data_IF_641170498724
#
_entry.id   IF_641170498724
#
_cell.length_a   1.000
_cell.length_b   1.000
_cell.length_c   1.000
_cell.angle_alpha   90.00
_cell.angle_beta   90.00
_cell.angle_gamma   90.00
#
_symmetry.space_group_name_H-M   'P 1'
#
loop_
_entity.id
_entity.type
_entity.pdbx_description
1 polymer ?
#
# COMPACT_ATOMS: atom_id res chain seq x y z
N UNK A 1 -30.40 1.62 -0.25
CA UNK A 1 -28.95 1.65 0.34
C UNK A 1 -28.22 2.40 -0.39
N UNK A 2 -28.39 3.41 -1.19
CA UNK A 2 -27.76 4.60 -1.85
C UNK A 2 -26.74 5.42 -1.10
N UNK A 3 -27.44 6.04 0.47
CA UNK A 3 -27.13 6.70 0.99
C UNK A 3 -25.63 6.47 1.61
N UNK A 4 -25.71 5.17 2.11
CA UNK A 4 -23.99 4.82 2.57
C UNK A 4 -23.20 4.70 1.16
N UNK A 5 -23.41 4.36 0.19
CA UNK A 5 -22.89 4.35 -0.95
C UNK A 5 -22.59 5.78 -1.43
N UNK A 6 -23.16 6.57 -1.56
CA UNK A 6 -22.86 7.93 -1.56
C UNK A 6 -21.65 8.81 -0.63
N UNK A 7 -22.30 8.51 0.60
CA UNK A 7 -21.22 9.17 1.69
C UNK A 7 -19.74 8.41 1.52
N UNK A 8 -19.62 7.47 1.38
CA UNK A 8 -18.36 6.48 0.95
C UNK A 8 -17.59 7.28 0.01
N UNK A 9 -18.57 7.38 -0.94
CA UNK A 9 -18.20 8.07 -2.38
C UNK A 9 -17.32 9.69 -2.26
N UNK A 10 -18.09 9.95 -1.17
CA UNK A 10 -17.74 11.41 -1.07
C UNK A 10 -16.72 12.02 0.30
N UNK A 11 -16.65 10.91 0.92
CA UNK A 11 -15.77 10.75 1.80
C UNK A 11 -13.99 10.12 0.76
N UNK A 12 -13.93 9.74 -0.44
CA UNK A 12 -13.00 8.92 -1.13
C UNK A 12 -12.89 10.17 -2.05
N UNK A 13 -13.71 10.58 -2.45
CA UNK A 13 -13.36 11.75 -3.10
C UNK A 13 -13.18 13.16 -3.02
N UNK A 14 -13.34 13.45 -1.46
CA UNK A 14 -12.86 14.52 -0.77
C UNK A 14 -11.52 14.39 -0.23
N UNK A 15 -11.11 13.21 0.45
CA UNK A 15 -9.70 12.56 0.97
C UNK A 15 -8.48 12.07 -0.10
N UNK A 16 -8.58 11.83 -1.35
CA UNK A 16 -8.02 11.18 -2.11
C UNK A 16 -7.48 12.14 -2.25
N UNK A 17 -6.91 13.83 -2.26
CA UNK A 17 -5.94 14.07 -2.29
C UNK A 17 -5.00 15.21 -1.11
N UNK A 18 -5.97 14.65 0.51
CA UNK A 18 -5.63 15.41 1.26
C UNK A 18 -4.35 14.78 1.59
N UNK A 19 -3.59 15.59 2.75
CA UNK A 19 -2.30 15.55 3.23
C UNK A 19 -2.48 15.06 4.89
N UNK A 20 -3.68 16.00 5.35
CA UNK A 20 -3.78 15.59 6.44
C UNK A 20 -3.83 14.31 7.27
N UNK A 21 -3.14 14.01 8.39
CA UNK A 21 -3.20 12.45 9.28
C UNK A 21 -4.99 12.17 9.54
N UNK A 22 -5.80 13.17 9.82
CA UNK A 22 -7.25 12.38 10.49
C UNK A 22 -7.76 11.93 9.22
N UNK A 23 -7.68 13.10 8.02
CA UNK A 23 -7.85 12.57 6.44
C UNK A 23 -7.91 11.03 5.84
N UNK A 24 -6.44 10.86 5.88
CA UNK A 24 -6.00 9.68 5.67
C UNK A 24 -6.38 8.49 6.31
N UNK A 25 -6.56 8.94 7.60
CA UNK A 25 -7.34 7.41 8.16
C UNK A 25 -8.64 7.27 7.94
N UNK A 26 -9.58 8.47 7.93
CA UNK A 26 -10.73 8.08 7.25
C UNK A 26 -10.56 7.50 5.53
N UNK A 27 -9.97 8.10 5.19
CA UNK A 27 -10.05 7.39 3.57
C UNK A 27 -9.18 5.96 3.61
N UNK A 28 -8.66 5.72 4.38
CA UNK A 28 -7.85 4.32 4.16
C UNK A 28 -9.45 3.06 4.52
N UNK A 29 -9.73 3.93 6.09
CA UNK A 29 -11.28 3.01 6.16
C UNK A 29 -12.03 2.65 5.31
N UNK A 30 -12.33 3.82 4.70
CA UNK A 30 -13.46 3.88 3.24
C UNK A 30 -12.65 3.12 1.95
N UNK A 31 -11.28 3.44 2.15
CA UNK A 31 -11.08 2.19 1.11
C UNK A 31 -10.55 0.75 0.89
N UNK A 32 -10.50 0.79 2.24
CA UNK A 32 -10.42 -1.03 2.86
C UNK A 32 -12.18 -1.28 2.64
N UNK A 33 -13.16 -0.54 3.11
CA UNK A 33 -14.41 -1.11 2.82
C UNK A 33 -15.27 -1.19 1.35
N UNK A 34 -14.37 -0.76 0.79
CA UNK A 34 -14.65 -0.62 -0.86
C UNK A 34 -13.89 -2.28 -1.52
N UNK A 35 -12.24 -2.38 -0.71
CA UNK A 35 -11.90 -3.70 -1.05
C UNK A 35 -12.61 -4.78 -0.65
N UNK A 36 -12.89 -4.77 0.55
CA UNK A 36 -13.53 -5.86 1.20
C UNK A 36 -14.55 -6.44 0.22
N UNK A 37 -14.33 -7.70 -0.02
CA UNK A 37 -15.25 -8.60 0.07
C UNK A 37 -16.13 -9.82 0.65
N UNK A 38 -16.69 -9.17 1.66
CA UNK A 38 -17.52 -9.58 2.66
C UNK A 38 -18.89 -9.50 2.20
N UNK A 39 -19.93 -10.67 1.88
CA UNK A 39 -20.81 -10.93 1.86
C UNK A 39 -22.09 -10.92 2.96
N UNK A 40 -21.34 -11.06 3.97
CA UNK A 40 -21.65 -11.56 5.41
C UNK A 40 -22.64 -10.52 6.55
N UNK A 41 -22.27 -8.92 5.98
CA UNK A 41 -23.10 -7.65 6.51
C UNK A 41 -23.98 -7.09 5.48
N UNK A 42 -25.10 -6.34 5.80
CA UNK A 42 -26.26 -5.97 4.59
C UNK A 42 -25.74 -4.81 4.46
N UNK A 43 -24.54 -4.34 5.02
CA UNK A 43 -23.63 -2.71 4.58
C UNK A 43 -22.39 -3.03 3.88
N UNK A 44 -21.90 -4.08 4.09
CA UNK A 44 -21.39 -4.28 3.00
C UNK A 44 -21.28 -3.96 1.28
N UNK A 45 -19.69 -3.66 1.37
CA UNK A 45 -20.05 -2.91 -0.65
C UNK A 45 -20.51 -3.61 -1.53
N UNK A 46 -20.16 -5.01 -1.41
CA UNK A 46 -20.72 -6.05 -2.24
C UNK A 46 -22.27 -5.89 -2.10
N UNK A 47 -22.85 -5.98 -0.96
CA UNK A 47 -24.50 -6.33 -1.04
C UNK A 47 -24.85 -4.96 -1.22
N UNK A 48 -24.40 -3.96 -1.17
CA UNK A 48 -24.86 -2.57 -1.64
C UNK A 48 -25.29 -2.58 -2.96
N UNK A 49 -23.99 -3.20 -3.70
CA UNK A 49 -23.64 -2.94 -5.40
C UNK A 49 -24.80 -4.14 -5.74
N UNK A 50 -25.00 -5.12 -5.48
CA UNK A 50 -26.06 -6.05 -5.78
C UNK A 50 -27.41 -5.48 -5.85
N UNK A 51 -28.07 -5.11 -4.53
CA UNK A 51 -29.09 -4.43 -4.14
C UNK A 51 -29.51 -3.36 -5.01
N UNK A 52 -28.59 -2.77 -5.26
CA UNK A 52 -28.45 -1.45 -6.29
C UNK A 52 -28.18 -1.89 -7.94
N UNK A 53 -28.01 -3.36 -8.07
CA UNK A 53 -27.83 -3.73 -9.71
C UNK A 53 -26.88 -3.15 -10.24
N UNK A 54 -25.38 -2.66 -9.51
CA UNK A 54 -24.23 -2.30 -9.90
C UNK A 54 -23.21 -3.34 -9.64
N UNK A 55 -21.91 -3.47 -10.57
CA UNK A 55 -21.05 -4.04 -10.06
C UNK A 55 -20.08 -3.51 -9.45
N UNK A 56 -19.50 -4.06 -8.14
CA UNK A 56 -18.67 -3.73 -7.65
C UNK A 56 -17.56 -3.28 -8.10
N UNK A 57 -16.75 -4.87 -8.90
CA UNK A 57 -15.59 -4.71 -9.77
C UNK A 57 -15.47 -3.40 -10.68
N UNK A 58 -16.74 -2.71 -11.30
CA UNK A 58 -16.51 -2.05 -11.93
C UNK A 58 -16.39 -0.36 -11.40
N UNK A 59 -16.76 -0.36 -10.14
CA UNK A 59 -16.68 1.04 -9.07
C UNK A 59 -15.49 0.91 -9.17
N UNK A 60 -14.78 -0.34 -8.48
CA UNK A 60 -13.59 -0.03 -7.71
C UNK A 60 -12.17 -0.18 -8.81
N UNK A 61 -12.75 -0.46 -10.59
CA UNK A 61 -11.83 0.25 -11.54
C UNK A 61 -11.78 1.62 -11.80
N UNK A 62 -13.20 2.27 -11.13
CA UNK A 62 -13.54 3.64 -11.15
C UNK A 62 -12.44 4.09 -10.42
N UNK A 63 -12.44 3.26 -9.19
CA UNK A 63 -12.35 4.54 -7.82
C UNK A 63 -10.28 4.12 -7.96
N UNK A 64 -9.78 3.08 -8.51
CA UNK A 64 -8.29 3.38 -8.80
C UNK A 64 -7.25 4.41 -9.45
N UNK A 65 -8.53 4.06 -10.56
CA UNK A 65 -8.43 5.37 -11.82
C UNK A 65 -8.44 7.04 -11.31
N UNK A 66 -9.49 6.94 -10.15
CA UNK A 66 -9.33 8.21 -9.31
C UNK A 66 -7.98 8.31 -8.68
N UNK A 67 -7.86 7.61 -7.58
CA UNK A 67 -6.81 7.17 -6.76
C UNK A 67 -5.51 7.72 -7.57
N UNK A 68 -5.08 7.34 -9.21
CA UNK A 68 -4.23 7.16 -9.90
C UNK A 68 -3.70 8.34 -9.84
N UNK A 69 -4.65 9.69 -9.76
CA UNK A 69 -4.32 10.86 -10.22
C UNK A 69 -3.50 11.75 -9.23
N UNK A 70 -2.56 12.21 -9.20
CA UNK A 70 -1.29 12.56 -8.27
C UNK A 70 -1.83 14.11 -7.98
N UNK A 71 -1.82 14.66 -6.55
CA UNK A 71 -2.43 15.26 -5.63
C UNK A 71 -2.46 16.78 -7.18
N UNK A 72 -3.01 17.57 -7.24
CA UNK A 72 -2.78 18.78 -7.64
C UNK A 72 -2.01 19.87 -6.97
N UNK A 73 -0.84 20.27 -6.64
CA UNK A 73 -0.24 20.31 -5.60
C UNK A 73 0.72 19.94 -5.32
N UNK A 74 0.93 18.44 -4.98
CA UNK A 74 2.50 17.86 -5.01
C UNK A 74 3.60 18.50 -5.73
N UNK A 75 4.33 19.62 -4.53
CA UNK A 75 5.55 19.95 -4.97
C UNK A 75 6.59 19.22 -4.68
N UNK A 76 7.15 18.31 -5.81
CA UNK A 76 8.15 17.40 -6.11
C UNK A 76 9.34 17.81 -5.14
N UNK A 77 9.82 17.18 -3.96
CA UNK A 77 10.50 17.18 -3.15
C UNK A 77 10.73 16.26 -3.08
N UNK A 78 11.59 16.35 -4.58
CA UNK A 78 12.52 14.47 -4.69
C UNK A 78 13.53 14.71 -3.17
N UNK A 79 13.07 13.96 -2.68
CA UNK A 79 14.37 13.21 -1.61
C UNK A 79 14.66 11.67 -2.24
N UNK A 80 15.90 11.80 -3.05
CA UNK A 80 16.12 11.02 -3.86
C UNK A 80 16.58 9.76 -2.45
N UNK A 81 16.05 8.72 -2.77
CA UNK A 81 16.39 7.29 -1.89
C UNK A 81 17.79 6.78 -2.23
N UNK A 82 19.06 7.48 -1.26
CA UNK A 82 19.95 6.85 -1.64
C UNK A 82 19.95 5.41 -1.28
N UNK A 83 20.31 4.54 -2.31
CA UNK A 83 20.17 2.97 -1.61
C UNK A 83 21.77 2.42 -1.23
N UNK A 84 21.02 1.89 0.13
CA UNK A 84 22.17 1.74 0.60
C UNK A 84 22.23 -0.12 0.27
N UNK A 85 23.33 -0.47 -0.39
CA UNK A 85 23.71 -1.11 -1.01
C UNK A 85 24.93 -1.99 0.06
N UNK A 86 23.87 -3.38 0.83
CA UNK A 86 24.60 -3.92 1.41
C UNK A 86 25.35 -5.17 0.78
N UNK A 87 26.95 -4.62 0.79
CA UNK A 87 27.72 -5.72 0.22
C UNK A 87 27.68 -7.01 1.42
N UNK A 88 27.60 -8.08 0.66
CA UNK A 88 27.48 -9.09 1.54
C UNK A 88 29.28 -9.82 1.27
N UNK A 89 30.32 -10.07 1.93
CA UNK A 89 31.11 -10.36 2.61
C UNK A 89 31.32 -11.71 2.34
N UNK A 90 31.78 -12.24 0.88
CA UNK A 90 32.63 -13.69 1.01
C UNK A 90 33.74 -14.00 0.99
N UNK A 91 33.97 -14.29 2.46
CA UNK A 91 34.82 -15.00 3.12
C UNK A 91 34.73 -17.00 2.93
N UNK A 92 36.14 -16.81 2.01
CA UNK A 92 36.60 -18.17 1.13
C UNK A 92 37.51 -18.62 2.20
N UNK A 93 36.76 -20.34 1.76
CA UNK A 93 37.62 -21.19 1.77
C UNK A 93 38.80 -21.20 2.80
N UNK A 94 38.73 -21.96 4.07
CA UNK A 94 40.12 -22.85 4.98
C UNK A 94 40.56 -23.53 3.83
N UNK A 95 42.05 -23.09 3.98
CA UNK A 95 43.30 -24.19 3.81
C UNK A 95 44.48 -24.45 5.02
N UNK A 96 44.25 -25.52 5.54
CA UNK A 96 45.35 -26.21 6.26
C UNK A 96 46.40 -26.45 5.51
N UNK A 97 47.88 -25.75 5.37
CA UNK A 97 49.36 -26.93 5.67
C UNK A 97 50.24 -26.08 7.02
N UNK A 98 50.32 -26.95 7.86
CA UNK A 98 51.02 -27.33 8.25
C UNK A 98 52.65 -27.75 8.10
N UNK A 99 53.59 -27.02 8.83
CA UNK A 99 54.74 -27.80 8.80
C UNK A 99 55.33 -26.87 9.91
N UNK A 100 55.93 -28.41 10.76
CA UNK A 100 56.85 -28.09 11.66
C UNK A 100 58.13 -27.89 12.43
N UNK A 101 58.72 -27.36 13.01
CA UNK A 101 60.36 -27.34 13.42
C UNK A 101 60.77 -25.67 13.13
N UNK A 102 61.92 -25.64 13.70
CA UNK A 102 62.83 -26.30 14.96
C UNK A 102 63.11 -25.08 16.11
N UNK A 103 63.81 -24.43 17.12
CA UNK A 103 65.04 -25.19 17.85
C UNK A 103 64.82 -23.19 18.35
N UNK A 104 64.55 -23.14 19.71
CA UNK A 104 65.98 -23.07 20.63
C UNK A 104 67.41 -22.17 20.66
N UNK A 105 67.28 -21.50 21.10
CA UNK A 105 67.84 -20.63 22.62
C UNK A 105 67.74 -19.00 22.85
#
# INVERSE_FOLDING_TARGET
>A
MSAVLEDALRVFRRYATSTSRRDRELFDEVREWFAADEDGWPFSFVNICEVLGLSAARIRLALAQIASVPPRGASIHQHRVETDHVTVSRDAGNLRTGTSAISAQ
#
